data_IF_342455190501
#
_entry.id   IF_342455190501
#
_cell.length_a   1.000
_cell.length_b   1.000
_cell.length_c   1.000
_cell.angle_alpha   90.00
_cell.angle_beta   90.00
_cell.angle_gamma   90.00
#
_symmetry.space_group_name_H-M   'P 1'
#
loop_
_entity.id
_entity.type
_entity.pdbx_description
1 polymer ?
#
# COMPACT_ATOMS: atom_id res chain seq x y z
N UNK A 1 23.80 10.52 -19.96
CA UNK A 1 22.99 9.92 -20.52
C UNK A 1 22.28 8.90 -19.69
N UNK A 2 23.50 7.81 -19.72
CA UNK A 2 23.73 6.76 -18.91
C UNK A 2 23.86 6.57 -17.71
N UNK A 3 24.27 7.25 -17.12
CA UNK A 3 24.41 7.29 -15.60
C UNK A 3 22.79 8.10 -14.87
N UNK A 4 22.40 8.86 -15.92
CA UNK A 4 20.94 9.76 -15.20
C UNK A 4 20.15 8.88 -15.43
N UNK A 5 20.35 7.73 -16.34
CA UNK A 5 19.46 6.23 -16.41
C UNK A 5 19.65 5.55 -15.19
N UNK A 6 20.85 5.05 -14.78
CA UNK A 6 21.24 4.55 -13.72
C UNK A 6 20.77 5.04 -12.60
N UNK A 7 20.71 5.86 -12.57
CA UNK A 7 20.10 7.07 -11.08
C UNK A 7 18.46 6.97 -10.58
N UNK A 8 18.11 7.49 -11.85
CA UNK A 8 16.66 7.26 -12.00
C UNK A 8 16.26 5.68 -11.06
N UNK A 9 16.49 4.81 -12.24
CA UNK A 9 16.62 3.28 -11.87
C UNK A 9 16.73 2.80 -10.94
N UNK A 10 17.64 3.21 -9.91
CA UNK A 10 18.50 3.00 -8.69
C UNK A 10 16.85 3.96 -7.58
N UNK A 11 16.50 5.25 -7.72
CA UNK A 11 15.29 5.77 -7.61
C UNK A 11 14.05 5.00 -7.60
N UNK A 12 13.84 4.69 -8.65
CA UNK A 12 12.76 3.84 -8.78
C UNK A 12 12.77 2.67 -8.26
N UNK A 13 13.72 1.66 -7.98
CA UNK A 13 13.58 0.47 -6.82
C UNK A 13 13.41 1.07 -5.65
N UNK A 14 14.05 1.91 -5.03
CA UNK A 14 13.54 2.58 -3.36
C UNK A 14 12.20 3.07 -3.37
N UNK A 15 11.86 3.51 -4.51
CA UNK A 15 10.32 4.37 -4.72
C UNK A 15 9.01 2.63 -4.11
N UNK A 16 9.83 1.94 -5.13
CA UNK A 16 8.96 0.76 -5.34
C UNK A 16 9.12 -0.14 -4.10
N UNK A 17 10.34 -0.38 -3.18
CA UNK A 17 9.96 -0.78 -2.10
C UNK A 17 9.45 -0.45 -1.28
N UNK A 18 9.25 1.17 -1.17
CA UNK A 18 8.66 1.95 -0.23
C UNK A 18 7.30 1.90 -0.15
N UNK A 19 6.35 1.48 -1.62
CA UNK A 19 5.16 1.40 -2.05
C UNK A 19 4.65 -0.29 -1.51
N UNK A 20 6.04 -1.28 -1.69
CA UNK A 20 5.33 -2.47 -1.05
C UNK A 20 5.42 -2.54 0.47
N UNK A 21 6.70 -1.77 1.40
CA UNK A 21 6.93 -1.63 2.61
C UNK A 21 5.30 -0.99 3.25
N UNK A 22 5.10 0.03 2.64
CA UNK A 22 3.68 0.44 2.96
C UNK A 22 2.63 -0.11 2.73
N UNK A 23 2.10 -0.82 1.82
CA UNK A 23 1.35 -1.95 1.38
C UNK A 23 0.93 -3.32 2.47
N UNK A 24 2.14 -3.45 2.80
CA UNK A 24 2.38 -4.61 4.31
C UNK A 24 1.95 -4.09 5.02
N UNK A 25 2.16 -2.95 5.67
CA UNK A 25 1.63 -2.27 6.75
C UNK A 25 0.04 -1.74 7.05
N UNK A 26 -0.54 -1.66 5.48
CA UNK A 26 -1.66 -1.25 5.53
C UNK A 26 -2.68 -2.58 5.75
N UNK A 27 -1.99 -3.80 5.39
CA UNK A 27 -2.85 -4.84 5.28
C UNK A 27 -2.50 -5.44 7.22
N UNK A 28 -1.73 -5.21 7.16
CA UNK A 28 -1.08 -5.67 8.99
C UNK A 28 -2.15 -4.37 9.65
N UNK A 29 -2.37 -2.89 9.31
CA UNK A 29 -3.44 -2.56 9.99
C UNK A 29 -4.80 -2.99 10.02
N UNK A 30 -5.13 -3.36 8.71
CA UNK A 30 -6.41 -3.74 8.40
C UNK A 30 -6.62 -5.07 9.09
N UNK A 31 -5.49 -5.71 9.46
CA UNK A 31 -6.21 -7.24 10.19
C UNK A 31 -6.22 -7.02 11.93
N UNK A 32 -5.96 -5.50 11.87
CA UNK A 32 -5.76 -5.37 13.44
C UNK A 32 -7.01 -4.83 13.95
N UNK A 33 -8.02 -3.83 12.66
CA UNK A 33 -9.02 -3.80 12.66
C UNK A 33 -10.28 -4.80 12.39
N UNK A 34 -9.95 -5.78 11.93
CA UNK A 34 -10.78 -6.77 11.65
C UNK A 34 -10.72 -7.26 13.33
N UNK A 35 -9.71 -7.88 13.85
CA UNK A 35 -9.36 -7.73 14.78
C UNK A 35 -10.66 -7.22 16.30
N UNK A 36 -10.73 -6.15 16.24
CA UNK A 36 -11.39 -5.09 17.26
C UNK A 36 -12.64 -5.68 16.61
N UNK A 37 -13.21 -6.45 15.21
CA UNK A 37 -14.75 -6.37 15.20
C UNK A 37 -14.80 -7.45 15.56
N UNK A 38 -13.58 -8.61 15.59
CA UNK A 38 -14.46 -10.10 15.85
C UNK A 38 -14.30 -9.94 17.36
N UNK A 39 -13.06 -9.29 18.20
CA UNK A 39 -13.57 -9.12 19.62
C UNK A 39 -14.91 -8.26 19.89
N UNK A 40 -15.06 -7.38 19.34
CA UNK A 40 -16.86 -6.65 19.93
C UNK A 40 -17.61 -8.19 19.62
N UNK A 41 -18.07 -8.77 19.09
CA UNK A 41 -19.06 -9.84 18.31
C UNK A 41 -18.28 -10.76 19.35
N UNK A 42 -17.85 -11.31 19.53
CA UNK A 42 -17.54 -12.24 20.48
C UNK A 42 -17.95 -12.15 22.01
N UNK A 43 -17.36 -10.40 22.74
CA UNK A 43 -18.15 -9.80 24.08
C UNK A 43 -19.50 -9.78 24.19
N UNK A 44 -20.00 -9.41 22.63
CA UNK A 44 -21.24 -9.09 22.51
C UNK A 44 -21.82 -11.06 22.51
N UNK A 45 -21.71 -11.85 22.08
CA UNK A 45 -21.81 -12.86 22.34
C UNK A 45 -21.85 -13.68 23.55
N UNK A 46 -20.60 -13.02 24.41
CA UNK A 46 -20.84 -13.60 25.54
C UNK A 46 -21.69 -13.24 26.74
N UNK A 47 -22.17 -11.64 26.51
CA UNK A 47 -23.31 -11.15 27.13
C UNK A 47 -24.22 -11.97 27.16
N UNK A 48 -24.83 -12.13 25.45
CA UNK A 48 -26.14 -13.14 25.73
C UNK A 48 -26.11 -13.68 26.29
N UNK A 49 -24.90 -15.14 26.27
CA UNK A 49 -24.54 -16.19 27.06
C UNK A 49 -24.62 -16.31 28.70
N UNK A 50 -24.30 -15.15 29.26
CA UNK A 50 -23.92 -14.62 30.59
C UNK A 50 -25.66 -15.34 31.12
N UNK A 51 -25.71 -15.85 31.65
CA UNK A 51 -26.80 -16.12 32.35
C UNK A 51 -26.52 -16.74 33.76
N UNK A 52 -28.08 -16.65 34.73
CA UNK A 52 -27.28 -17.94 35.89
C UNK A 52 -27.47 -19.77 35.69
N UNK A 53 -27.82 -19.60 34.67
CA UNK A 53 -27.86 -20.91 34.17
C UNK A 53 -28.46 -22.12 35.39
N UNK A 54 -29.06 -21.07 36.32
CA UNK A 54 -30.35 -21.93 37.16
C UNK A 54 -32.10 -21.79 37.42
N UNK A 55 -32.81 -22.42 37.65
CA UNK A 55 -34.18 -22.70 37.40
C UNK A 55 -34.29 -21.22 38.23
N UNK A 56 -34.05 -21.69 39.64
CA UNK A 56 -34.37 -20.42 40.77
C UNK A 56 -32.86 -19.80 41.35
N UNK A 57 -32.89 -18.58 40.67
CA UNK A 57 -31.59 -18.00 41.16
C UNK A 57 -31.33 -17.36 42.23
N UNK A 58 -30.33 -17.34 43.43
CA UNK A 58 -30.24 -16.84 44.44
C UNK A 58 -29.63 -14.86 43.85
N UNK A 59 -30.43 -14.15 45.06
CA UNK A 59 -30.27 -12.46 44.74
C UNK A 59 -28.97 -12.18 44.08
N UNK A 60 -27.72 -12.79 44.96
CA UNK A 60 -26.24 -12.30 45.00
C UNK A 60 -26.05 -12.63 43.33
N UNK A 61 -26.66 -14.17 42.87
CA UNK A 61 -26.31 -14.82 41.35
C UNK A 61 -26.48 -13.81 40.62
N UNK A 62 -28.33 -12.78 40.56
CA UNK A 62 -28.60 -12.31 39.52
C UNK A 62 -27.62 -11.12 39.67
N UNK A 63 -27.03 -10.71 40.93
CA UNK A 63 -26.31 -9.14 40.92
C UNK A 63 -24.93 -9.02 40.44
N UNK A 64 -24.23 -10.97 40.42
CA UNK A 64 -23.22 -11.09 39.96
C UNK A 64 -23.29 -11.05 38.23
N UNK A 65 -23.95 -11.48 37.81
CA UNK A 65 -24.52 -11.52 36.11
C UNK A 65 -24.83 -10.49 35.60
N UNK A 66 -25.48 -9.42 36.64
CA UNK A 66 -25.30 -7.84 35.99
C UNK A 66 -24.34 -7.40 36.01
N UNK A 67 -23.34 -7.28 37.27
CA UNK A 67 -22.34 -6.24 37.48
C UNK A 67 -21.52 -6.90 36.44
N UNK A 68 -20.88 -8.34 35.64
CA UNK A 68 -20.41 -8.76 34.79
C UNK A 68 -21.26 -8.52 33.53
N UNK A 69 -22.30 -8.59 33.10
CA UNK A 69 -22.82 -7.75 31.73
C UNK A 69 -22.78 -6.02 32.12
N UNK A 70 -22.56 -5.78 33.05
CA UNK A 70 -22.31 -4.42 32.86
C UNK A 70 -20.40 -4.30 32.44
N UNK A 71 -19.73 -4.92 32.95
CA UNK A 71 -18.30 -4.62 33.00
C UNK A 71 -18.09 -5.38 31.30
N UNK A 72 -18.53 -6.15 30.78
CA UNK A 72 -18.50 -6.73 29.56
C UNK A 72 -18.99 -5.55 28.15
N UNK A 73 -20.33 -4.92 28.50
CA UNK A 73 -20.69 -3.54 28.15
C UNK A 73 -19.37 -2.52 27.82
N UNK A 74 -18.68 -2.11 29.35
CA UNK A 74 -17.39 -1.21 29.54
C UNK A 74 -16.36 -1.66 28.13
N UNK A 75 -16.44 -3.29 28.19
CA UNK A 75 -14.87 -3.37 27.48
C UNK A 75 -15.33 -3.52 26.19
N UNK A 76 -16.48 -3.32 25.71
CA UNK A 76 -17.67 -3.57 24.06
C UNK A 76 -17.10 -1.89 23.69
N UNK A 77 -17.54 -1.04 24.65
CA UNK A 77 -17.06 0.37 24.31
C UNK A 77 -15.34 0.57 24.31
N UNK A 78 -14.99 0.65 25.18
CA UNK A 78 -13.38 0.45 24.36
C UNK A 78 -12.84 0.07 23.71
N UNK A 79 -13.47 -1.56 22.82
CA UNK A 79 -13.04 -1.97 22.03
C UNK A 79 -13.52 -1.03 20.72
N UNK A 80 -14.68 -0.35 20.79
CA UNK A 80 -14.95 0.45 19.55
C UNK A 80 -14.44 1.80 19.85
N UNK A 81 -14.18 2.50 21.19
CA UNK A 81 -12.93 3.63 20.48
C UNK A 81 -11.80 2.96 20.27
N UNK A 82 -11.06 2.01 20.82
CA UNK A 82 -10.11 1.46 20.31
C UNK A 82 -9.79 0.81 18.31
N UNK A 83 -10.81 0.19 18.16
CA UNK A 83 -11.43 0.40 16.61
C UNK A 83 -11.33 1.64 15.84
N UNK A 84 -11.71 2.86 16.35
CA UNK A 84 -12.00 4.12 15.63
C UNK A 84 -10.44 4.37 15.85
N UNK A 85 -9.68 4.41 16.41
CA UNK A 85 -8.41 4.65 16.86
C UNK A 85 -7.96 3.99 15.53
N UNK A 86 -8.12 2.65 15.27
CA UNK A 86 -6.68 1.77 14.58
C UNK A 86 -7.40 2.14 12.87
N UNK A 87 -8.63 2.70 12.74
CA UNK A 87 -9.26 2.97 11.48
C UNK A 87 -8.95 4.26 11.34
N UNK A 88 -8.71 5.54 11.98
CA UNK A 88 -7.80 6.63 11.97
C UNK A 88 -6.58 6.34 10.91
N UNK A 89 -5.90 5.48 11.94
CA UNK A 89 -4.58 5.24 11.76
C UNK A 89 -4.54 4.24 10.00
N UNK A 90 -5.24 3.68 9.89
CA UNK A 90 -5.54 2.83 8.57
C UNK A 90 -5.76 4.30 7.44
N UNK A 91 -6.48 5.15 7.50
CA UNK A 91 -7.23 5.99 6.46
C UNK A 91 -5.56 6.90 6.32
N UNK A 92 -4.71 7.21 7.22
CA UNK A 92 -3.69 7.49 7.51
C UNK A 92 -2.17 7.32 6.33
N UNK A 93 -1.97 5.69 6.65
CA UNK A 93 -1.52 4.65 5.62
C UNK A 93 -1.98 4.74 4.44
N UNK A 94 -3.26 4.28 4.11
CA UNK A 94 -3.76 4.65 3.16
C UNK A 94 -3.43 5.91 2.23
N UNK A 95 -3.73 7.01 2.69
CA UNK A 95 -3.58 8.08 2.27
C UNK A 95 -1.75 8.53 1.91
N UNK A 96 -0.58 7.78 2.77
CA UNK A 96 0.75 7.98 2.53
C UNK A 96 0.76 6.74 1.30
N UNK A 97 0.63 5.66 1.19
CA UNK A 97 0.51 4.41 0.31
C UNK A 97 -0.16 5.69 -0.94
N UNK A 98 -1.05 5.78 -1.16
CA UNK A 98 -1.43 6.74 -2.57
C UNK A 98 -0.29 7.67 -2.87
N UNK A 99 0.27 8.56 -1.85
CA UNK A 99 1.00 9.61 -2.08
C UNK A 99 2.30 8.95 -2.80
N UNK A 100 2.97 7.72 -2.17
CA UNK A 100 4.04 6.88 -2.53
C UNK A 100 4.02 6.23 -3.65
N UNK A 101 2.97 5.78 -4.06
CA UNK A 101 2.74 5.60 -5.21
C UNK A 101 2.65 6.35 -6.52
N UNK A 102 2.02 7.18 -6.24
CA UNK A 102 2.22 8.55 -7.19
C UNK A 102 3.57 8.93 -7.55
N UNK A 103 4.49 9.31 -6.46
CA UNK A 103 5.74 9.34 -6.65
C UNK A 103 6.66 8.62 -7.11
N UNK A 104 6.33 7.26 -7.09
CA UNK A 104 6.91 5.72 -7.41
C UNK A 104 6.71 6.11 -9.14
N UNK A 105 5.09 6.19 -9.61
CA UNK A 105 4.91 6.29 -10.73
C UNK A 105 5.26 7.29 -11.80
N UNK A 106 5.83 8.48 -11.14
CA UNK A 106 6.56 9.26 -11.60
C UNK A 106 7.74 9.11 -12.57
N UNK A 107 8.52 8.65 -10.82
CA UNK A 107 10.22 8.73 -11.06
C UNK A 107 9.75 7.05 -12.80
N UNK A 108 9.19 5.65 -12.95
CA UNK A 108 9.00 5.38 -13.49
C UNK A 108 8.61 5.54 -14.94
N UNK A 109 7.84 6.71 -14.98
CA UNK A 109 7.58 7.43 -16.28
C UNK A 109 8.81 8.31 -17.02
N UNK A 110 9.34 8.97 -15.99
CA UNK A 110 10.66 9.77 -16.18
C UNK A 110 12.18 9.08 -16.77
N UNK A 111 12.24 7.50 -16.31
CA UNK A 111 13.24 6.77 -16.30
C UNK A 111 12.41 6.37 -17.90
N UNK A 112 11.16 5.87 -18.19
CA UNK A 112 10.92 5.05 -19.56
C UNK A 112 11.16 6.56 -20.24
N UNK A 113 11.19 7.58 -20.18
CA UNK A 113 11.18 8.81 -21.20
C UNK A 113 13.02 9.21 -21.52
N UNK A 114 13.34 8.65 -20.78
CA UNK A 114 14.45 8.62 -20.38
C UNK A 114 15.13 7.77 -21.45
N UNK A 115 15.15 6.78 -21.08
CA UNK A 115 15.38 5.32 -22.51
C UNK A 115 15.00 5.59 -23.33
N UNK A 116 13.57 6.29 -23.52
CA UNK A 116 13.31 6.23 -25.28
C UNK A 116 14.10 7.52 -25.99
N UNK A 117 14.27 8.63 -25.06
CA UNK A 117 15.66 9.49 -25.71
C UNK A 117 16.71 9.16 -25.98
N UNK A 118 17.25 8.29 -25.44
CA UNK A 118 18.69 7.54 -25.38
C UNK A 118 18.88 6.78 -26.63
N UNK A 119 17.56 6.20 -26.82
CA UNK A 119 17.41 5.12 -28.07
C UNK A 119 17.03 5.79 -29.26
N UNK A 120 16.37 7.02 -29.76
CA UNK A 120 16.13 7.52 -30.55
C UNK A 120 17.36 8.43 -31.00
N UNK A 121 18.29 9.33 -30.04
CA UNK A 121 19.51 9.52 -30.31
C UNK A 121 20.41 8.54 -31.06
N UNK A 122 20.61 6.96 -30.68
CA UNK A 122 21.21 6.02 -31.04
C UNK A 122 20.80 5.94 -32.73
N UNK A 123 19.30 5.92 -32.92
CA UNK A 123 18.93 6.07 -33.87
C UNK A 123 19.14 6.99 -35.14
N UNK A 124 19.29 8.15 -34.66
CA UNK A 124 19.04 8.93 -35.59
C UNK A 124 20.90 9.26 -35.55
N UNK A 125 21.74 8.68 -34.99
CA UNK A 125 23.38 8.85 -35.15
C UNK A 125 23.41 7.22 -35.79
N UNK A 126 22.95 6.23 -36.25
CA UNK A 126 22.68 5.06 -37.12
C UNK A 126 22.55 5.54 -38.49
N UNK A 127 21.25 6.10 -38.31
CA UNK A 127 21.10 6.55 -39.81
C UNK A 127 21.41 7.65 -40.20
N UNK A 128 22.20 8.67 -39.29
CA UNK A 128 23.18 9.35 -40.28
C UNK A 128 24.31 8.38 -40.95
N UNK A 129 24.83 8.35 -39.99
CA UNK A 129 26.39 7.38 -40.61
C UNK A 129 25.80 6.64 -41.97
N UNK A 130 24.49 5.65 -42.06
CA UNK A 130 24.25 5.06 -43.35
C UNK A 130 23.85 6.25 -43.99
N UNK A 131 23.54 7.37 -44.09
CA UNK A 131 22.87 8.54 -45.06
C UNK A 131 24.30 9.06 -45.77
N UNK A 132 25.47 8.78 -44.86
CA UNK A 132 26.52 9.31 -44.87
C UNK A 132 27.44 8.12 -46.11
N UNK A 133 27.33 7.13 -45.86
CA UNK A 133 27.81 6.14 -46.68
C UNK A 133 27.09 6.17 -48.02
N UNK A 134 25.90 6.03 -48.11
CA UNK A 134 25.07 5.90 -49.06
C UNK A 134 25.31 7.82 -49.86
N UNK A 135 25.50 8.33 -49.81
CA UNK A 135 25.79 9.65 -50.30
C UNK A 135 27.12 9.22 -50.88
N UNK A 136 28.02 8.76 -50.25
CA UNK A 136 29.69 8.90 -50.17
C UNK A 136 29.61 7.47 -52.41
N UNK A 137 28.57 6.60 -51.62
CA UNK A 137 28.56 5.59 -52.71
C UNK A 137 27.91 6.66 -53.95
N UNK A 138 26.97 6.87 -53.74
CA UNK A 138 26.28 7.62 -54.82
C UNK A 138 27.13 8.94 -55.80
N UNK A 139 27.81 9.33 -55.24
CA UNK A 139 29.22 10.22 -55.94
C UNK A 139 29.70 9.71 -56.69
N UNK A 140 30.54 8.35 -55.58
CA UNK A 140 31.75 7.76 -56.71
C UNK A 140 30.89 7.23 -57.95
N UNK A 141 29.69 6.91 -58.11
CA UNK A 141 28.84 6.24 -59.13
C UNK A 141 28.95 7.10 -59.96
N UNK A 142 28.99 8.35 -59.77
CA UNK A 142 28.75 9.66 -60.79
C UNK A 142 29.37 10.21 -61.12
N UNK A 143 30.73 10.43 -61.08
CA UNK A 143 32.17 10.76 -61.35
C UNK A 143 33.14 9.19 -61.93
N UNK A 144 32.34 7.97 -61.96
CA UNK A 144 32.75 7.29 -63.02
C UNK A 144 32.21 7.31 -63.90
#
# INVERSE_FOLDING_TARGET
MRQIIDTLAQLQRLRDKSVKDMTVQLAKQQQVCTGFDNNIKALGYLIQKTGTGVEAPSVESLKNVTGYKGTLRTVIAWQEQEKTLAKIKEQRIQKNLVAAACEEKIVAMTLDDKRDELNNEALVKEQKAVDEIAAQCWLRQKCN
#
